data_IF_248426512416
#
_entry.id   IF_248426512416
#
_cell.length_a   1.000
_cell.length_b   1.000
_cell.length_c   1.000
_cell.angle_alpha   90.00
_cell.angle_beta   90.00
_cell.angle_gamma   90.00
#
_symmetry.space_group_name_H-M   'P 1'
#
loop_
_entity.id
_entity.type
_entity.pdbx_description
1 polymer ?
#
# COMPACT_ATOMS: atom_id res chain seq x y z
N UNK A 1 5.34 49.52 -0.70
CA UNK A 1 4.67 49.29 0.09
C UNK A 1 3.22 48.73 -0.14
N UNK A 2 2.09 49.17 -0.32
CA UNK A 2 1.32 48.60 -0.82
C UNK A 2 1.24 47.14 -1.41
N UNK A 3 1.93 46.94 -2.59
CA UNK A 3 2.09 45.63 -3.32
C UNK A 3 2.91 44.92 -2.52
N UNK A 4 3.58 45.15 -1.56
CA UNK A 4 4.10 44.01 -0.64
C UNK A 4 3.22 43.38 0.12
N UNK A 5 2.09 44.70 1.06
CA UNK A 5 0.99 44.28 1.99
C UNK A 5 -0.64 43.71 0.93
N UNK A 6 -0.11 43.82 0.06
CA UNK A 6 -1.23 42.55 -0.97
C UNK A 6 -1.04 41.36 -1.12
N UNK A 7 0.32 41.03 -1.29
CA UNK A 7 0.92 40.32 -1.55
C UNK A 7 0.88 39.39 -0.20
N UNK A 8 1.39 39.59 1.20
CA UNK A 8 0.95 38.87 2.29
C UNK A 8 -0.27 39.10 2.81
N UNK A 9 -1.21 39.37 2.20
CA UNK A 9 -2.83 39.15 2.24
C UNK A 9 -3.14 38.10 1.39
N UNK A 10 -2.84 37.86 0.39
CA UNK A 10 -2.86 36.66 -0.81
C UNK A 10 -2.48 35.65 -0.21
N UNK A 11 -1.12 35.55 0.36
CA UNK A 11 -0.54 34.30 0.85
C UNK A 11 -1.11 33.97 2.48
N UNK A 12 -1.78 35.49 3.12
CA UNK A 12 -1.89 34.60 4.53
C UNK A 12 -3.71 34.11 4.11
N UNK A 13 -4.25 34.48 3.57
CA UNK A 13 -5.54 33.86 2.84
C UNK A 13 -5.54 32.54 2.36
N UNK A 14 -4.47 32.37 1.46
CA UNK A 14 -4.01 31.09 1.01
C UNK A 14 -3.95 29.53 2.47
N UNK A 15 -2.63 30.41 2.75
CA UNK A 15 -2.41 29.76 4.14
C UNK A 15 -4.07 28.93 4.90
N UNK A 16 -4.76 30.08 5.00
CA UNK A 16 -5.92 30.20 6.01
C UNK A 16 -6.66 29.27 5.47
N UNK A 17 -6.71 29.01 4.06
CA UNK A 17 -7.97 28.21 3.58
C UNK A 17 -7.15 26.88 3.90
N UNK A 18 -6.10 26.84 3.02
CA UNK A 18 -5.00 25.81 3.48
C UNK A 18 -5.58 24.96 4.69
N UNK A 19 -5.19 25.34 5.67
CA UNK A 19 -5.35 24.90 7.40
C UNK A 19 -6.83 24.87 7.47
N UNK A 20 -7.56 25.52 7.26
CA UNK A 20 -8.84 25.85 7.36
C UNK A 20 -9.52 24.25 6.81
N UNK A 21 -9.32 24.12 5.72
CA UNK A 21 -9.72 22.63 5.14
C UNK A 21 -8.94 21.40 5.99
N UNK A 22 -7.75 21.73 6.19
CA UNK A 22 -6.99 20.56 7.03
C UNK A 22 -7.57 19.91 8.13
N UNK A 23 -8.32 21.26 8.91
CA UNK A 23 -8.98 21.10 10.34
C UNK A 23 -10.70 20.51 9.64
N UNK A 24 -10.64 21.40 9.07
CA UNK A 24 -12.34 20.48 8.34
C UNK A 24 -12.21 19.12 7.92
N UNK A 25 -11.29 18.90 6.98
CA UNK A 25 -10.98 17.65 7.24
C UNK A 25 -11.45 16.42 8.65
N UNK A 26 -10.77 16.92 9.79
CA UNK A 26 -10.14 16.24 10.62
C UNK A 26 -11.43 16.05 11.38
N UNK A 27 -12.22 17.44 11.59
CA UNK A 27 -12.75 17.45 12.11
C UNK A 27 -14.27 16.60 11.26
N UNK A 28 -14.45 16.46 10.13
CA UNK A 28 -15.22 15.94 9.62
C UNK A 28 -15.39 14.34 8.97
N UNK A 29 -14.23 13.35 10.41
CA UNK A 29 -14.24 12.53 10.19
C UNK A 29 -15.14 11.82 10.54
N UNK A 30 -15.81 11.53 9.98
CA UNK A 30 -17.83 10.82 9.67
C UNK A 30 -17.37 9.25 10.62
N UNK A 31 -18.67 9.47 11.14
CA UNK A 31 -18.95 8.16 11.80
C UNK A 31 -18.85 7.07 10.95
N UNK A 32 -17.86 6.25 11.33
CA UNK A 32 -18.43 5.10 9.95
C UNK A 32 -19.91 4.28 9.84
N UNK A 33 -20.45 4.45 8.93
CA UNK A 33 -21.90 3.50 8.89
C UNK A 33 -21.28 2.36 9.01
N UNK A 34 -21.65 1.60 9.56
CA UNK A 34 -21.19 -0.06 9.93
C UNK A 34 -21.84 -0.89 8.70
N UNK A 35 -20.77 -0.84 8.05
CA UNK A 35 -20.95 -1.92 6.87
C UNK A 35 -20.21 -3.18 7.23
N UNK A 36 -20.86 -4.37 6.64
CA UNK A 36 -19.88 -5.24 6.67
C UNK A 36 -18.35 -5.23 6.29
N UNK A 37 -17.68 -5.76 6.89
CA UNK A 37 -16.35 -6.16 6.72
C UNK A 37 -15.69 -6.36 5.10
N UNK A 38 -15.64 -5.05 4.34
CA UNK A 38 -15.28 -5.52 3.40
C UNK A 38 -13.94 -7.14 2.99
N UNK A 39 -14.30 -8.42 2.16
CA UNK A 39 -13.38 -8.89 1.49
C UNK A 39 -12.41 -7.92 1.24
N UNK A 40 -11.02 -8.63 1.10
CA UNK A 40 -9.92 -7.64 0.31
C UNK A 40 -8.87 -8.78 -0.11
N UNK A 41 -8.92 -8.32 -1.64
CA UNK A 41 -7.19 -9.04 -2.33
C UNK A 41 -6.24 -8.01 -2.15
N UNK A 42 -5.16 -8.49 -1.29
CA UNK A 42 -3.71 -7.94 -1.35
C UNK A 42 -2.66 -8.34 -2.18
N UNK A 43 -2.87 -7.72 -3.48
CA UNK A 43 -1.90 -7.83 -4.66
C UNK A 43 -0.68 -7.37 -4.50
N UNK A 44 0.37 -7.99 -4.60
CA UNK A 44 1.52 -7.48 -4.83
C UNK A 44 2.76 -8.33 -6.31
N UNK A 45 3.57 -7.16 -6.74
CA UNK A 45 4.30 -7.49 -7.96
C UNK A 45 5.54 -7.79 -7.42
N UNK A 46 6.18 -8.87 -7.39
CA UNK A 46 7.44 -9.21 -6.77
C UNK A 46 8.61 -9.14 -8.23
N UNK A 47 9.33 -8.92 -8.45
CA UNK A 47 10.51 -8.55 -9.65
C UNK A 47 11.57 -9.00 -8.91
N UNK A 48 12.12 -10.40 -9.46
CA UNK A 48 13.05 -10.65 -9.52
C UNK A 48 13.62 -11.65 -8.02
N UNK A 49 14.48 -12.03 -7.74
CA UNK A 49 14.65 -12.68 -6.32
C UNK A 49 14.70 -11.58 -4.96
N UNK A 50 13.83 -11.71 -4.41
CA UNK A 50 13.82 -10.99 -3.40
C UNK A 50 13.93 -11.81 -2.16
N UNK A 51 15.55 -11.82 -1.14
CA UNK A 51 14.97 -12.78 -0.16
C UNK A 51 14.61 -11.86 0.89
N UNK A 52 14.61 -10.49 1.11
CA UNK A 52 13.68 -9.39 2.10
C UNK A 52 12.60 -9.82 2.14
N UNK A 53 11.87 -9.53 0.51
CA UNK A 53 10.28 -9.92 0.25
C UNK A 53 10.04 -11.23 0.97
N UNK A 54 10.88 -12.28 1.38
CA UNK A 54 10.22 -13.71 1.40
C UNK A 54 10.48 -14.01 3.16
N UNK A 55 11.53 -13.27 3.77
CA UNK A 55 11.91 -13.42 5.27
C UNK A 55 10.36 -12.62 6.14
N UNK A 56 10.92 -11.15 5.38
CA UNK A 56 10.49 -9.59 6.02
C UNK A 56 8.91 -9.70 5.95
N UNK A 57 8.91 -9.43 4.56
CA UNK A 57 7.71 -8.79 3.81
C UNK A 57 6.29 -9.68 4.27
N UNK A 58 6.49 -10.71 3.34
CA UNK A 58 5.43 -11.60 2.49
C UNK A 58 4.90 -12.41 4.00
N UNK A 59 5.85 -12.80 4.88
CA UNK A 59 5.49 -13.11 6.72
C UNK A 59 4.40 -12.26 7.29
N UNK A 60 4.68 -10.91 7.42
CA UNK A 60 3.91 -10.19 7.70
C UNK A 60 2.44 -9.29 7.20
N UNK A 61 2.42 -9.89 5.19
CA UNK A 61 1.91 -10.16 5.15
C UNK A 61 0.51 -10.95 5.29
N UNK A 62 0.69 -12.06 5.45
CA UNK A 62 -0.07 -13.36 5.62
C UNK A 62 -0.57 -13.00 7.11
N UNK A 63 0.09 -12.64 7.90
CA UNK A 63 -0.14 -12.50 9.48
C UNK A 63 -0.84 -11.49 10.05
N UNK A 64 -1.98 -11.11 8.59
CA UNK A 64 -2.80 -9.83 9.14
C UNK A 64 -3.92 -10.35 9.94
N UNK A 65 -4.59 -9.11 11.10
CA UNK A 65 -5.79 -9.64 12.11
C UNK A 65 -6.89 -9.21 10.82
N UNK A 66 -7.29 -9.85 10.08
CA UNK A 66 -8.79 -9.54 9.00
C UNK A 66 -8.90 -11.65 8.92
N UNK A 67 -10.43 -11.18 9.18
CA UNK A 67 -10.85 -12.65 8.89
C UNK A 67 -11.23 -13.09 6.81
N UNK A 68 -12.09 -12.08 6.40
CA UNK A 68 -11.91 -11.87 4.97
C UNK A 68 -10.77 -11.31 3.72
N UNK A 69 -9.43 -11.80 3.82
CA UNK A 69 -8.32 -11.43 2.83
C UNK A 69 -8.10 -12.69 2.07
N UNK A 70 -7.19 -12.53 1.44
CA UNK A 70 -6.33 -12.94 0.27
C UNK A 70 -5.01 -11.65 0.27
N UNK A 71 -4.05 -12.97 -0.40
CA UNK A 71 -2.58 -12.50 -0.76
C UNK A 71 -2.43 -12.77 -1.73
N UNK A 72 -2.49 -11.88 -3.44
CA UNK A 72 -2.23 -12.05 -4.66
C UNK A 72 -0.76 -11.66 -5.15
N UNK A 73 0.07 -12.53 -4.75
CA UNK A 73 1.57 -12.32 -5.43
C UNK A 73 1.78 -12.70 -6.86
N UNK A 74 1.83 -11.62 -7.35
CA UNK A 74 2.32 -11.90 -8.74
C UNK A 74 4.03 -11.82 -8.98
N UNK A 75 4.73 -12.91 -9.13
CA UNK A 75 5.81 -12.97 -9.20
C UNK A 75 6.75 -12.52 -10.86
N UNK A 76 7.42 -12.04 -11.30
CA UNK A 76 8.16 -11.62 -12.32
C UNK A 76 9.27 -12.00 -12.43
N UNK A 77 9.78 -13.14 -12.94
CA UNK A 77 11.15 -13.65 -12.74
C UNK A 77 11.24 -14.69 -13.32
N UNK A 78 12.32 -15.48 -13.37
CA UNK A 78 13.03 -16.93 -14.16
C UNK A 78 13.39 -17.52 -12.93
N UNK A 79 13.61 -17.65 -12.01
CA UNK A 79 14.42 -18.09 -11.18
C UNK A 79 13.49 -19.24 -10.28
N UNK A 80 13.93 -20.66 -10.27
CA UNK A 80 12.83 -21.35 -10.47
C UNK A 80 12.62 -21.67 -8.87
N UNK A 81 13.85 -21.72 -7.99
CA UNK A 81 14.59 -22.17 -6.73
C UNK A 81 13.30 -21.25 -5.37
N UNK A 82 13.52 -19.87 -6.45
CA UNK A 82 12.84 -18.75 -5.64
C UNK A 82 10.97 -18.96 -5.88
N UNK A 83 10.93 -19.43 -7.13
CA UNK A 83 9.40 -19.33 -7.50
C UNK A 83 8.76 -20.88 -6.58
N UNK A 84 9.80 -21.65 -6.40
CA UNK A 84 9.75 -23.01 -6.18
C UNK A 84 9.50 -22.68 -3.86
N UNK A 85 9.97 -21.68 -3.48
CA UNK A 85 9.99 -21.58 -2.32
C UNK A 85 8.35 -20.52 -2.01
N UNK A 86 8.15 -19.52 -3.02
CA UNK A 86 6.66 -19.02 -3.10
C UNK A 86 5.72 -19.66 -3.23
N UNK A 87 5.89 -21.47 -4.15
CA UNK A 87 4.93 -22.22 -3.97
C UNK A 87 4.66 -23.09 -2.39
N UNK A 88 6.25 -23.12 -1.73
CA UNK A 88 5.91 -23.87 -0.17
C UNK A 88 5.46 -23.08 0.15
N UNK A 89 5.68 -21.66 0.38
CA UNK A 89 4.82 -20.93 1.09
C UNK A 89 3.44 -20.85 0.70
N UNK A 90 2.92 -20.93 -0.55
CA UNK A 90 1.44 -20.63 -0.77
C UNK A 90 0.81 -22.19 0.06
N UNK A 91 1.18 -23.07 -0.55
CA UNK A 91 0.70 -24.77 -0.26
C UNK A 91 0.37 -24.29 1.58
N UNK A 92 1.36 -23.83 2.53
CA UNK A 92 1.17 -23.66 3.77
C UNK A 92 0.00 -22.52 4.29
N UNK A 93 -0.55 -21.76 3.48
CA UNK A 93 -1.74 -20.48 3.13
C UNK A 93 -2.56 -20.93 2.23
N UNK A 94 -3.85 -20.79 2.91
CA UNK A 94 -5.05 -21.28 2.05
C UNK A 94 -5.14 -20.28 1.16
N UNK A 95 -4.86 -18.99 1.56
CA UNK A 95 -6.00 -17.34 1.04
C UNK A 95 -4.57 -16.72 0.82
N UNK A 96 -3.61 -17.13 0.22
CA UNK A 96 -2.71 -17.07 -0.82
C UNK A 96 -2.05 -17.18 -2.18
N UNK A 97 -2.36 -17.10 -2.83
CA UNK A 97 -2.37 -16.33 -4.45
C UNK A 97 -0.68 -16.92 -4.92
N UNK A 98 -0.60 -17.49 -5.84
CA UNK A 98 0.32 -17.27 -6.75
C UNK A 98 0.60 -17.15 -7.75
N UNK A 99 1.14 -16.23 -8.81
CA UNK A 99 1.30 -16.31 -10.12
C UNK A 99 2.27 -15.88 -10.66
N UNK A 100 3.08 -16.55 -11.71
CA UNK A 100 4.16 -16.64 -12.57
C UNK A 100 3.98 -16.21 -13.61
N UNK A 101 4.72 -14.78 -13.72
CA UNK A 101 4.69 -13.97 -15.14
C UNK A 101 6.51 -13.96 -15.43
N UNK A 102 6.76 -14.55 -16.61
CA UNK A 102 7.84 -14.36 -17.13
C UNK A 102 8.62 -15.76 -17.76
N UNK A 103 9.02 -15.73 -18.79
CA UNK A 103 9.53 -17.26 -19.43
C UNK A 103 9.77 -17.13 -20.84
N UNK A 104 9.93 -15.74 -21.53
CA UNK A 104 10.71 -15.11 -22.88
C UNK A 104 11.61 -14.24 -22.51
N UNK A 105 12.61 -13.77 -22.98
CA UNK A 105 13.86 -13.35 -22.99
C UNK A 105 13.23 -12.04 -23.88
N UNK A 106 12.63 -11.98 -24.40
CA UNK A 106 12.57 -10.97 -25.58
C UNK A 106 11.24 -10.25 -25.01
N UNK A 107 10.90 -10.32 -23.81
CA UNK A 107 9.60 -9.80 -23.88
C UNK A 107 9.72 -9.26 -22.11
N UNK A 108 10.01 -7.37 -21.71
CA UNK A 108 9.32 -7.18 -20.82
C UNK A 108 8.34 -7.35 -20.44
N UNK A 109 8.18 -7.43 -18.75
CA UNK A 109 7.05 -7.45 -18.52
C UNK A 109 7.17 -6.38 -17.35
N UNK A 110 6.24 -5.00 -17.61
CA UNK A 110 6.29 -4.31 -16.64
C UNK A 110 5.24 -4.21 -15.44
N UNK A 111 5.37 -3.39 -14.44
CA UNK A 111 4.52 -3.75 -13.21
C UNK A 111 3.56 -3.45 -13.44
N UNK A 112 2.98 -2.73 -14.34
CA UNK A 112 1.65 -2.79 -14.60
C UNK A 112 0.91 -4.05 -15.58
N UNK A 113 1.39 -4.69 -16.06
CA UNK A 113 1.40 -5.92 -16.51
C UNK A 113 1.18 -6.90 -15.52
N UNK A 114 1.62 -6.80 -14.62
CA UNK A 114 2.05 -8.16 -13.41
C UNK A 114 0.55 -7.25 -12.94
N UNK A 115 0.16 -6.02 -12.19
CA UNK A 115 -0.47 -6.26 -11.60
C UNK A 115 -2.23 -6.21 -11.57
N UNK A 116 -2.29 -6.02 -13.57
CA UNK A 116 -3.41 -6.45 -14.07
C UNK A 116 -3.94 -7.74 -14.00
N UNK A 117 -2.65 -8.87 -13.88
CA UNK A 117 -2.54 -10.32 -13.63
C UNK A 117 -2.78 -10.78 -12.19
N UNK A 118 -2.91 -9.86 -11.29
CA UNK A 118 -3.10 -9.93 -10.18
C UNK A 118 -4.07 -9.58 -9.78
N UNK A 119 -5.14 -8.51 -10.72
CA UNK A 119 -6.17 -8.16 -10.23
C UNK A 119 -7.13 -8.70 -11.19
N UNK A 120 -6.97 -9.66 -12.05
CA UNK A 120 -7.55 -11.23 -12.30
C UNK A 120 -7.72 -12.20 -11.87
N UNK A 121 -6.19 -12.53 -11.02
CA UNK A 121 -6.94 -13.24 -9.77
C UNK A 121 -7.01 -13.67 -9.23
N UNK A 122 -7.88 -12.22 -8.32
CA UNK A 122 -7.94 -11.59 -6.83
C UNK A 122 -9.57 -12.07 -7.13
N UNK A 123 -9.72 -12.95 -6.09
CA UNK A 123 -10.94 -13.16 -5.56
C UNK A 123 -12.05 -12.16 -5.05
N UNK A 124 -11.68 -11.05 -4.85
CA UNK A 124 -12.90 -10.01 -3.90
C UNK A 124 -12.93 -8.74 -5.15
N UNK A 125 -13.53 -7.90 -4.76
CA UNK A 125 -13.54 -7.19 -5.67
C UNK A 125 -12.81 -5.48 -4.78
N UNK A 126 -12.69 -5.79 -3.23
CA UNK A 126 -12.10 -4.60 -2.67
C UNK A 126 -10.83 -4.82 -2.96
N UNK A 127 -9.56 -4.44 -3.59
CA UNK A 127 -8.26 -4.37 -3.81
C UNK A 127 -7.54 -3.35 -3.29
N UNK A 128 -6.61 -4.32 -2.72
CA UNK A 128 -5.29 -2.96 -1.76
C UNK A 128 -4.47 -3.50 -2.81
N UNK A 129 -3.14 -2.52 -2.95
CA UNK A 129 -2.42 -2.64 -3.71
C UNK A 129 -0.96 -2.23 -2.51
N UNK A 130 0.30 -2.95 -2.93
CA UNK A 130 1.19 -2.82 -1.74
C UNK A 130 2.31 -2.93 -2.54
N UNK A 131 3.84 -2.89 -2.41
CA UNK A 131 4.79 -2.81 -3.23
C UNK A 131 6.01 -3.53 -2.38
N UNK A 132 6.58 -4.01 -2.92
CA UNK A 132 7.86 -4.58 -2.40
C UNK A 132 9.22 -3.70 -1.48
N UNK A 133 9.39 -3.83 -0.30
CA UNK A 133 9.78 -3.04 0.53
C UNK A 133 8.70 -1.62 1.44
N UNK A 134 7.18 -1.71 1.34
CA UNK A 134 6.42 -1.30 1.87
C UNK A 134 5.93 -2.78 3.10
N UNK A 135 6.44 -2.50 4.32
CA UNK A 135 6.26 -3.76 5.11
C UNK A 135 5.15 -2.54 6.01
N UNK A 136 3.98 -3.55 6.37
CA UNK A 136 3.06 -2.82 6.85
C UNK A 136 3.60 -3.03 8.50
N UNK A 137 3.20 -1.60 9.75
CA UNK A 137 3.78 -1.73 10.66
C UNK A 137 2.89 -2.56 11.90
N UNK A 138 1.86 -2.92 11.31
CA UNK A 138 1.00 -3.80 12.14
C UNK A 138 0.29 -4.52 11.62
N UNK A 139 -0.08 -5.96 12.07
CA UNK A 139 -1.15 -6.80 12.04
C UNK A 139 -2.25 -6.33 11.78
N UNK A 140 -3.09 -5.35 11.88
CA UNK A 140 -4.13 -5.05 11.71
C UNK A 140 -4.28 -3.77 10.71
N UNK A 141 -3.28 -3.91 9.88
CA UNK A 141 -2.79 -2.84 8.63
C UNK A 141 -4.18 -2.89 7.62
N UNK A 142 -4.39 -4.35 7.40
CA UNK A 142 -5.57 -4.58 6.60
C UNK A 142 -7.05 -4.26 6.93
N UNK A 143 -7.15 -4.62 8.44
CA UNK A 143 -8.00 -4.05 9.25
C UNK A 143 -8.64 -2.03 9.25
N UNK A 144 -7.58 -1.78 9.02
CA UNK A 144 -7.47 -0.25 9.00
C UNK A 144 -7.59 0.15 7.51
N UNK A 145 -7.30 -0.39 6.33
CA UNK A 145 -7.62 -0.13 5.08
C UNK A 145 -8.90 -0.26 5.19
N UNK A 146 -9.30 -1.55 5.63
CA UNK A 146 -11.08 -1.70 5.22
C UNK A 146 -11.66 -0.58 5.77
N UNK A 147 -11.86 -0.15 6.98
CA UNK A 147 -12.49 0.62 7.60
C UNK A 147 -12.13 1.93 6.48
N UNK A 148 -11.35 2.36 5.15
CA UNK A 148 -10.97 3.12 4.68
C UNK A 148 -12.35 3.35 3.59
N UNK A 149 -12.59 2.16 2.63
CA UNK A 149 -13.49 2.04 2.20
C UNK A 149 -14.56 1.85 2.58
N UNK A 150 -15.38 1.71 3.91
CA UNK A 150 -16.45 2.29 4.15
C UNK A 150 -17.18 3.81 3.93
N UNK A 151 -15.81 4.65 3.91
CA UNK A 151 -16.06 5.84 3.18
C UNK A 151 -15.95 6.46 1.94
N UNK A 152 -14.98 5.77 0.86
CA UNK A 152 -14.77 5.97 -0.08
C UNK A 152 -14.34 4.86 -0.64
N UNK A 153 -14.12 5.50 -2.08
CA UNK A 153 -13.92 4.25 -3.18
C UNK A 153 -12.46 3.70 -3.19
N UNK A 154 -11.98 5.06 -3.06
CA UNK A 154 -10.21 4.87 -2.85
C UNK A 154 -9.59 5.49 -1.97
N UNK A 155 -8.94 4.54 -1.17
CA UNK A 155 -8.22 4.65 -0.03
C UNK A 155 -6.65 4.93 -0.11
N UNK A 156 -6.21 6.08 0.30
CA UNK A 156 -4.73 5.88 0.19
C UNK A 156 -4.30 5.77 1.42
N UNK A 157 -2.85 5.28 1.86
CA UNK A 157 -2.17 5.24 2.94
C UNK A 157 -0.78 5.86 2.69
N UNK A 158 -0.16 6.74 3.48
CA UNK A 158 1.33 7.27 3.41
C UNK A 158 2.33 5.96 3.42
N UNK A 159 3.12 5.99 2.78
CA UNK A 159 4.42 4.83 3.26
C UNK A 159 5.45 6.10 3.77
N UNK A 160 5.63 5.68 4.96
CA UNK A 160 6.22 6.25 5.82
C UNK A 160 7.94 5.53 5.48
N UNK A 161 9.03 6.65 4.57
CA UNK A 161 10.20 5.62 4.91
C UNK A 161 10.83 5.11 6.35
N UNK A 162 11.26 4.05 6.71
CA UNK A 162 11.70 3.60 7.74
C UNK A 162 13.32 4.08 7.63
N UNK A 163 13.62 4.71 7.68
CA UNK A 163 15.14 5.84 8.46
C UNK A 163 15.52 5.45 9.85
N UNK A 164 16.34 4.97 10.19
CA UNK A 164 17.17 5.28 11.04
C UNK A 164 17.77 6.70 10.90
N UNK A 165 17.58 7.67 10.89
CA UNK A 165 18.02 9.06 10.18
C UNK A 165 17.91 10.02 12.09
N UNK A 166 19.04 10.38 11.87
CA UNK A 166 19.64 11.18 13.10
C UNK A 166 19.49 12.83 12.52
N UNK A 167 19.04 13.74 13.05
CA UNK A 167 18.78 15.44 13.23
C UNK A 167 18.11 15.68 12.05
N UNK A 168 18.65 16.76 11.13
CA UNK A 168 18.01 17.48 10.50
C UNK A 168 17.00 17.10 9.69
N UNK A 169 17.77 15.39 9.01
CA UNK A 169 16.83 14.36 7.94
C UNK A 169 16.00 13.67 8.88
N UNK A 170 15.64 13.54 9.61
CA UNK A 170 14.49 13.11 10.44
C UNK A 170 13.03 14.20 10.25
N UNK A 171 13.86 15.25 10.76
CA UNK A 171 12.99 16.81 10.68
C UNK A 171 11.83 16.85 9.16
N UNK A 172 12.61 16.61 8.14
CA UNK A 172 12.57 16.83 6.78
C UNK A 172 11.47 15.68 6.33
N UNK A 173 12.20 14.88 6.73
CA UNK A 173 11.07 13.64 6.30
C UNK A 173 9.77 13.40 7.45
N UNK A 174 9.49 13.89 8.10
CA UNK A 174 8.52 14.24 8.98
C UNK A 174 7.50 15.48 8.25
N UNK A 175 8.33 16.34 8.10
CA UNK A 175 6.98 17.58 7.23
C UNK A 175 6.61 16.88 5.88
N UNK A 176 7.10 16.14 5.11
CA UNK A 176 6.79 15.20 4.20
C UNK A 176 5.66 14.18 4.66
N UNK A 177 5.67 13.71 5.50
CA UNK A 177 4.40 12.81 5.98
C UNK A 177 2.98 13.99 5.89
N UNK A 178 2.93 15.17 5.79
CA UNK A 178 1.52 16.02 5.91
C UNK A 178 1.33 16.14 4.67
#
# INVERSE_FOLDING_TARGET
>A
MVLLVILFCIQFYYYAIAYYRIVRFRLMRSRPKRRESPAISVIVAVRGESEHFLVEELPVLLSQEYDNYEVVVVYIGRDAGYYDELQRIRDNHSYMRLTKMGGNERIYISTKQALNVGIKSAQYNSLLFTIPGAIPISNEWVATMAKGFERGSVVIAPAVPNFESKGITRYVMRMIEF
#
